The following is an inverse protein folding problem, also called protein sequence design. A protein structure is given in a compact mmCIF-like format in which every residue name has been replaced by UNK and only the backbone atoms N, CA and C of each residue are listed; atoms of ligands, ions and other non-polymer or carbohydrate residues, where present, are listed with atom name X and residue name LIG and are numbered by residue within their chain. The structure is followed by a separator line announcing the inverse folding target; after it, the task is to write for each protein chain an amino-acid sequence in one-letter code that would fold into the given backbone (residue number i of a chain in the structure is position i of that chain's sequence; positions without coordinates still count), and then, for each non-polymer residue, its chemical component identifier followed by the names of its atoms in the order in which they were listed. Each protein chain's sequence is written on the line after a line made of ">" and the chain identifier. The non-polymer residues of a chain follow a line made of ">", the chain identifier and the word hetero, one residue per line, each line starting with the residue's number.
data_IF_431968846127
#
_entry.id   IF_431968846127
#
_cell.length_a   1.000
_cell.length_b   1.000
_cell.length_c   1.000
_cell.angle_alpha   90.00
_cell.angle_beta   90.00
_cell.angle_gamma   90.00
#
_symmetry.space_group_name_H-M   'P 1'
#
loop_
_entity.id
_entity.type
_entity.pdbx_description
1 polymer ?
#
# COMPACT_ATOMS: atom_id res chain seq x y z
N UNK A 1 23.43 -6.32 -10.58
CA UNK A 1 22.13 -6.35 -11.46
C UNK A 1 21.28 -4.93 -11.91
N UNK A 2 21.33 -5.23 -13.15
CA UNK A 2 21.04 -3.85 -13.82
C UNK A 2 19.32 -3.48 -13.95
N UNK A 3 18.76 -3.89 -12.53
CA UNK A 3 17.19 -3.79 -12.24
C UNK A 3 17.47 -2.14 -12.26
N UNK A 4 15.98 -1.80 -12.54
CA UNK A 4 15.37 -0.63 -12.11
C UNK A 4 15.13 -0.45 -10.40
N UNK A 5 15.02 0.54 -9.88
CA UNK A 5 14.68 0.62 -8.46
C UNK A 5 13.12 0.36 -8.14
N UNK A 6 12.55 -0.78 -7.27
CA UNK A 6 11.19 -0.94 -7.23
C UNK A 6 10.73 0.43 -6.91
N UNK A 7 9.58 0.91 -7.38
CA UNK A 7 8.98 1.80 -7.33
C UNK A 7 7.84 2.09 -6.81
N UNK A 8 7.39 2.70 -5.60
CA UNK A 8 6.83 3.05 -4.61
C UNK A 8 6.17 4.45 -4.80
N UNK A 9 4.54 4.07 -4.76
CA UNK A 9 4.22 5.78 -4.52
C UNK A 9 3.48 5.40 -3.29
N UNK A 10 3.68 6.57 -1.95
CA UNK A 10 2.98 6.56 -0.65
C UNK A 10 1.92 7.72 -1.02
N UNK A 11 0.67 7.69 -0.39
CA UNK A 11 -0.60 8.56 -0.75
C UNK A 11 -0.95 8.61 0.73
N UNK A 12 -1.11 9.89 1.54
CA UNK A 12 -1.98 10.44 2.18
C UNK A 12 -2.88 11.18 1.91
N UNK A 13 -3.94 11.16 1.22
CA UNK A 13 -5.24 11.77 0.60
C UNK A 13 -6.20 12.71 1.49
N UNK A 14 -5.81 12.53 2.64
CA UNK A 14 -6.84 13.24 3.51
C UNK A 14 -6.26 15.03 3.67
N UNK A 15 -5.45 15.26 2.90
CA UNK A 15 -5.55 16.46 2.83
C UNK A 15 -5.88 17.50 1.84
N UNK A 16 -7.27 17.41 1.24
CA UNK A 16 -6.94 17.96 0.22
C UNK A 16 -7.97 19.73 0.37
N UNK A 17 -8.66 20.37 1.30
CA UNK A 17 -9.29 21.70 1.31
C UNK A 17 -9.28 22.22 2.96
N UNK A 18 -8.71 20.92 3.72
CA UNK A 18 -8.88 21.26 4.98
C UNK A 18 -8.22 20.90 6.00
N UNK A 19 -7.12 21.94 6.23
CA UNK A 19 -5.52 21.89 7.15
C UNK A 19 -6.07 20.54 8.38
N UNK A 20 -5.82 19.65 8.13
CA UNK A 20 -6.07 18.68 9.22
C UNK A 20 -4.53 18.84 10.50
N UNK A 21 -4.46 18.87 11.32
CA UNK A 21 -2.94 18.83 12.18
C UNK A 21 -2.52 17.75 12.18
N UNK A 22 -1.24 18.07 11.44
CA UNK A 22 -0.45 16.60 11.46
C UNK A 22 -0.16 15.89 12.56
N UNK A 23 -0.09 16.29 13.75
CA UNK A 23 -0.11 15.57 15.04
C UNK A 23 -1.44 14.52 15.14
N UNK A 24 -2.56 14.83 14.36
CA UNK A 24 -3.77 13.82 14.80
C UNK A 24 -3.40 12.79 13.44
N UNK A 25 -2.30 12.26 12.71
CA UNK A 25 -2.59 11.79 11.45
C UNK A 25 -1.68 10.43 12.21
N UNK A 26 -2.72 8.94 12.24
CA UNK A 26 -2.27 7.78 12.53
C UNK A 26 -1.04 7.47 12.29
N UNK A 27 -1.32 7.50 10.23
CA UNK A 27 0.18 6.77 9.81
C UNK A 27 0.91 8.36 9.07
N UNK A 28 2.28 7.94 9.34
CA UNK A 28 2.68 9.37 8.41
C UNK A 28 3.86 8.71 7.50
N UNK A 29 3.41 8.96 6.18
CA UNK A 29 3.68 8.10 4.81
C UNK A 29 4.91 8.68 5.10
N UNK A 30 5.37 9.58 5.47
CA UNK A 30 7.13 10.50 5.12
C UNK A 30 7.75 9.32 6.38
N UNK A 31 7.43 8.89 7.24
CA UNK A 31 7.89 8.11 8.39
C UNK A 31 7.86 6.50 7.65
N UNK A 32 6.97 5.98 7.03
CA UNK A 32 7.10 4.44 6.33
C UNK A 32 7.95 5.07 5.42
N UNK A 33 7.66 5.79 4.56
CA UNK A 33 9.32 6.11 3.45
C UNK A 33 10.45 6.24 3.94
N UNK A 34 11.08 7.26 5.02
CA UNK A 34 12.46 7.59 5.48
C UNK A 34 12.58 5.68 5.96
N UNK A 35 11.58 5.39 6.70
CA UNK A 35 12.37 3.82 7.22
C UNK A 35 12.62 2.93 6.05
N UNK A 36 12.39 2.59 4.98
CA UNK A 36 11.94 2.35 3.99
C UNK A 36 13.30 2.67 3.05
N UNK A 37 13.67 4.07 2.77
CA UNK A 37 14.88 4.40 2.24
C UNK A 37 15.67 4.12 2.87
N UNK A 38 15.71 4.10 4.54
CA UNK A 38 16.97 3.67 5.25
C UNK A 38 17.49 2.19 5.12
N UNK A 39 16.46 1.27 5.10
CA UNK A 39 16.31 -0.12 4.94
C UNK A 39 17.11 -0.70 3.69
N UNK A 40 16.28 0.29 2.71
CA UNK A 40 16.88 -0.88 1.33
C UNK A 40 17.64 0.47 0.13
N UNK A 41 17.76 1.72 1.08
CA UNK A 41 19.23 2.41 0.11
C UNK A 41 18.17 2.83 -1.73
N UNK A 42 19.40 2.37 -2.61
CA UNK A 42 18.57 2.55 -4.14
C UNK A 42 18.21 1.94 -4.64
N UNK A 43 17.70 0.92 -4.11
CA UNK A 43 16.75 -0.60 -4.12
C UNK A 43 15.41 -0.21 -4.79
N UNK A 44 15.20 1.03 -4.01
CA UNK A 44 13.64 1.70 -3.51
C UNK A 44 13.78 3.18 -4.19
N UNK A 45 12.74 3.27 -5.04
CA UNK A 45 12.31 4.65 -5.15
C UNK A 45 11.28 5.03 -4.85
N UNK A 46 10.89 5.91 -4.05
CA UNK A 46 9.70 6.19 -3.15
C UNK A 46 9.12 7.49 -3.34
N UNK A 47 7.88 7.54 -3.77
CA UNK A 47 7.29 9.20 -3.95
C UNK A 47 5.63 9.02 -2.77
N UNK A 48 6.09 10.65 -2.59
CA UNK A 48 4.97 10.91 -1.38
C UNK A 48 3.72 11.87 -2.09
N UNK A 49 2.91 11.38 -2.01
CA UNK A 49 1.49 12.14 -2.60
C UNK A 49 0.40 12.37 -1.71
N UNK A 50 -0.05 13.85 -1.67
CA UNK A 50 -1.22 14.18 -0.20
C UNK A 50 -1.97 14.96 -1.19
N UNK A 51 -1.94 14.87 -2.75
CA UNK A 51 -2.89 15.21 -3.12
C UNK A 51 -3.41 14.46 -4.20
N UNK A 52 -4.68 14.21 -4.95
CA UNK A 52 -5.50 13.35 -5.40
C UNK A 52 -4.78 13.39 -6.85
N UNK A 53 -5.00 15.03 -7.43
CA UNK A 53 -4.81 14.96 -8.46
C UNK A 53 -3.11 14.67 -8.82
N UNK A 54 -2.51 15.05 -7.92
CA UNK A 54 -0.55 14.71 -8.16
C UNK A 54 -0.47 13.70 -8.23
N UNK A 55 -1.57 12.22 -7.72
CA UNK A 55 -1.10 11.05 -7.67
C UNK A 55 -1.72 10.48 -8.46
N UNK A 56 -2.75 10.93 -9.14
CA UNK A 56 -3.41 10.49 -10.30
C UNK A 56 -2.54 10.92 -11.66
N UNK A 57 -2.12 12.02 -11.71
CA UNK A 57 -1.24 12.27 -12.71
C UNK A 57 -0.04 11.29 -12.97
N UNK A 58 0.44 10.95 -11.74
CA UNK A 58 1.57 10.48 -11.40
C UNK A 58 1.20 9.22 -12.29
N UNK A 59 0.12 8.46 -11.40
CA UNK A 59 -0.35 7.20 -12.04
C UNK A 59 -0.45 6.98 -13.62
N UNK A 60 -1.31 8.21 -14.13
CA UNK A 60 -0.78 8.08 -15.43
C UNK A 60 0.01 8.12 -16.39
N UNK A 61 0.91 8.86 -15.34
CA UNK A 61 2.26 9.01 -16.46
C UNK A 61 3.17 7.77 -16.49
N UNK A 62 3.45 7.33 -15.62
CA UNK A 62 4.68 6.45 -14.81
C UNK A 62 3.63 5.54 -13.31
N UNK A 63 3.18 4.31 -13.91
CA UNK A 63 2.67 3.65 -12.81
C UNK A 63 3.48 2.58 -11.96
N UNK A 64 3.69 2.97 -10.85
CA UNK A 64 4.25 2.15 -9.56
C UNK A 64 4.14 1.01 -9.50
N UNK A 65 5.37 0.00 -9.21
CA UNK A 65 5.11 -1.37 -8.77
C UNK A 65 4.05 -1.60 -7.67
N UNK A 66 4.22 -0.91 -6.62
CA UNK A 66 3.56 -0.77 -5.46
C UNK A 66 2.86 0.79 -5.24
N UNK A 67 1.31 0.80 -4.90
CA UNK A 67 0.82 1.91 -4.39
C UNK A 67 0.27 1.59 -2.78
N UNK A 68 0.80 2.65 -1.94
CA UNK A 68 0.37 2.14 -0.65
C UNK A 68 -0.32 3.35 -0.31
N UNK A 69 -1.66 3.40 0.56
CA UNK A 69 -2.63 5.06 0.83
C UNK A 69 -3.01 4.35 2.21
N UNK A 70 -2.95 5.76 2.49
CA UNK A 70 -3.73 5.87 4.05
C UNK A 70 -4.96 5.49 4.34
N UNK A 71 -5.57 4.68 5.29
CA UNK A 71 -6.73 4.73 5.29
C UNK A 71 -7.59 5.08 6.07
N UNK A 72 -8.45 6.35 6.11
CA UNK A 72 -8.96 6.99 6.93
C UNK A 72 -10.78 7.24 7.03
N UNK A 73 -10.96 7.06 8.12
CA UNK A 73 -12.55 6.81 7.96
C UNK A 73 -13.40 8.04 7.37
N UNK A 74 -13.04 9.34 6.99
CA UNK A 74 -13.35 10.47 6.08
C UNK A 74 -12.71 10.35 4.88
N UNK A 75 -11.56 9.46 4.23
CA UNK A 75 -11.09 9.16 3.25
C UNK A 75 -10.92 8.27 2.59
N UNK A 76 -11.71 6.72 3.42
CA UNK A 76 -12.04 5.97 2.85
C UNK A 76 -12.45 5.23 1.27
N UNK A 77 -13.28 6.33 0.56
CA UNK A 77 -14.37 5.99 -0.61
C UNK A 77 -13.05 6.72 -1.89
N UNK A 78 -12.49 8.20 -1.28
CA UNK A 78 -11.68 8.50 -2.31
C UNK A 78 -10.25 7.64 -2.30
N UNK A 79 -9.33 7.02 -1.34
CA UNK A 79 -8.51 6.03 -1.16
C UNK A 79 -8.63 5.17 -1.98
N UNK A 80 -10.33 4.65 -1.93
CA UNK A 80 -10.55 2.97 -2.86
C UNK A 80 -10.61 3.71 -3.85
N UNK A 81 -11.62 4.59 -4.33
CA UNK A 81 -11.37 5.03 -6.14
C UNK A 81 -9.65 5.21 -6.76
N UNK A 82 -9.24 5.43 -6.13
CA UNK A 82 -7.78 5.60 -6.55
C UNK A 82 -7.17 4.14 -6.28
N UNK A 83 -7.55 3.06 -5.54
CA UNK A 83 -7.05 1.99 -5.88
C UNK A 83 -7.12 0.66 -7.32
N UNK A 84 -8.70 0.94 -7.09
CA UNK A 84 -9.84 0.80 -8.19
C UNK A 84 -9.15 1.33 -9.88
N UNK A 85 -8.91 3.03 -10.06
CA UNK A 85 -8.00 2.89 -10.71
C UNK A 85 -6.61 2.32 -11.43
N UNK A 86 -5.93 2.72 -10.18
CA UNK A 86 -4.41 1.72 -10.17
C UNK A 86 -4.87 0.64 -10.59
N UNK A 87 -5.60 -0.24 -10.31
CA UNK A 87 -5.65 -1.86 -11.00
C UNK A 87 -6.17 -1.68 -12.30
N UNK A 88 -7.05 -0.84 -12.97
CA UNK A 88 -7.23 -0.83 -14.20
C UNK A 88 -6.63 -0.69 -14.98
N UNK A 89 -5.36 1.02 -14.82
CA UNK A 89 -4.33 0.93 -15.32
C UNK A 89 -3.46 -0.21 -15.69
N UNK A 90 -2.78 -0.75 -14.42
CA UNK A 90 -1.91 -2.04 -14.28
C UNK A 90 -2.73 -2.89 -13.00
N UNK A 91 -2.93 -3.85 -13.61
CA UNK A 91 -4.09 -4.81 -13.34
C UNK A 91 -2.66 -5.88 -12.32
N UNK A 92 -1.37 -5.62 -12.62
CA UNK A 92 -0.29 -6.28 -11.36
C UNK A 92 0.29 -5.24 -10.68
N UNK A 93 -0.55 -4.21 -10.48
CA UNK A 93 0.11 -3.17 -9.34
C UNK A 93 -0.15 -3.87 -7.94
N UNK A 94 0.68 -4.18 -7.30
CA UNK A 94 0.33 -4.41 -5.59
C UNK A 94 -0.28 -3.58 -5.02
N UNK A 95 -1.75 -3.05 -4.71
CA UNK A 95 -1.99 -2.09 -4.05
C UNK A 95 -2.39 -2.85 -2.10
N UNK A 96 -1.40 -1.90 -1.61
CA UNK A 96 -1.68 -1.82 -0.26
C UNK A 96 -2.36 -0.78 0.61
N UNK A 97 -3.10 -1.04 1.40
CA UNK A 97 -4.02 0.16 2.58
C UNK A 97 -3.03 0.18 4.02
N UNK A 98 -3.47 1.03 4.71
CA UNK A 98 -3.01 1.13 5.73
C UNK A 98 -3.65 1.80 6.59
N UNK A 99 -3.15 1.88 7.99
CA UNK A 99 -3.94 2.87 9.00
C UNK A 99 -4.60 1.80 10.47
N UNK A 100 -5.21 2.73 10.85
CA UNK A 100 -6.08 2.19 12.18
C UNK A 100 -7.20 2.01 12.35
N UNK A 101 -7.90 2.12 11.07
CA UNK A 101 -9.42 1.74 10.97
C UNK A 101 -9.27 0.46 10.35
N UNK A 102 -8.85 -0.51 10.67
CA UNK A 102 -9.12 -2.22 10.28
C UNK A 102 -9.50 -2.79 11.28
N UNK A 103 -10.62 -3.52 11.33
CA UNK A 103 -11.41 -4.33 11.88
C UNK A 103 -10.62 -5.26 12.85
N UNK A 104 -11.08 -5.41 14.45
CA UNK A 104 -10.01 -6.26 15.47
C UNK A 104 -10.40 -7.83 14.63
N UNK A 105 -11.79 -8.41 15.20
CA UNK A 105 -11.75 -9.76 14.74
C UNK A 105 -12.02 -10.03 13.14
N UNK A 106 -11.73 -11.47 13.33
CA UNK A 106 -11.25 -12.49 11.80
C UNK A 106 -12.75 -11.88 10.82
N UNK A 107 -13.89 -12.11 11.64
CA UNK A 107 -15.04 -11.68 10.34
C UNK A 107 -15.38 -10.70 9.99
N UNK A 108 -15.42 -9.64 11.02
CA UNK A 108 -15.12 -8.52 10.45
C UNK A 108 -14.00 -8.17 9.05
N UNK A 109 -12.78 -8.36 10.03
CA UNK A 109 -11.94 -8.54 8.42
C UNK A 109 -12.20 -8.84 7.58
N UNK A 110 -12.77 -10.07 7.28
CA UNK A 110 -13.12 -10.70 5.88
C UNK A 110 -14.27 -10.09 5.30
N UNK A 111 -15.11 -9.28 5.88
CA UNK A 111 -16.11 -8.77 5.66
C UNK A 111 -15.73 -7.37 4.87
N UNK A 112 -14.44 -6.96 5.44
CA UNK A 112 -13.68 -5.70 5.29
C UNK A 112 -13.18 -6.00 3.70
N UNK A 113 -12.29 -7.05 3.86
CA UNK A 113 -11.35 -7.40 2.50
C UNK A 113 -12.33 -7.87 1.45
N UNK A 114 -13.57 -7.94 1.84
CA UNK A 114 -14.75 -8.44 0.41
C UNK A 114 -15.24 -6.95 0.01
N UNK A 115 -15.23 -6.34 0.72
CA UNK A 115 -16.32 -4.85 0.27
C UNK A 115 -15.06 -4.00 -0.31
N UNK A 116 -13.78 -4.42 -0.17
CA UNK A 116 -12.61 -3.72 -0.41
C UNK A 116 -11.73 -4.64 -1.56
N UNK A 117 -12.18 -5.68 -2.77
CA UNK A 117 -11.56 -6.62 -3.43
C UNK A 117 -10.15 -6.01 -4.17
N UNK A 118 -10.06 -4.64 -4.22
CA UNK A 118 -8.78 -4.65 -5.41
C UNK A 118 -7.96 -4.40 -4.06
N UNK A 119 -7.86 -4.06 -2.86
CA UNK A 119 -6.53 -4.36 -2.04
C UNK A 119 -6.24 -5.63 -2.02
N UNK A 120 -4.58 -5.51 -2.02
CA UNK A 120 -4.00 -6.99 -1.90
C UNK A 120 -3.93 -7.56 -0.55
N UNK A 121 -3.02 -6.23 0.25
CA UNK A 121 -2.51 -6.05 1.81
C UNK A 121 -3.08 -4.85 2.40
N UNK A 122 -3.48 -5.57 3.48
CA UNK A 122 -4.11 -4.46 4.59
C UNK A 122 -2.83 -3.74 5.30
N UNK A 123 -2.33 -3.27 5.89
CA UNK A 123 -1.23 -2.79 7.36
C UNK A 123 -1.88 -2.45 8.05
N UNK A 124 -2.69 -3.15 9.68
CA UNK A 124 -2.88 -2.27 10.41
C UNK A 124 -2.21 -1.85 11.33
N UNK A 125 -1.32 -2.40 11.98
CA UNK A 125 -0.37 -1.55 13.00
C UNK A 125 0.97 -1.44 12.53
N UNK A 126 2.07 -0.77 12.89
CA UNK A 126 3.20 -0.29 12.66
C UNK A 126 3.31 -0.40 11.52
N UNK A 127 2.74 0.43 10.72
CA UNK A 127 2.82 1.05 8.94
C UNK A 127 4.52 0.55 8.65
N UNK A 128 5.49 1.37 9.39
CA UNK A 128 6.66 1.23 8.77
C UNK A 128 7.32 0.02 8.89
N UNK A 129 6.97 -1.31 10.03
CA UNK A 129 7.54 -2.52 9.76
C UNK A 129 6.93 -3.00 8.94
N UNK A 130 5.38 -3.01 8.78
CA UNK A 130 4.58 -3.94 8.21
C UNK A 130 4.73 -3.26 6.51
N UNK A 131 5.22 -2.63 5.53
CA UNK A 131 5.39 -2.13 4.91
C UNK A 131 6.49 -2.06 4.47
N UNK A 132 7.67 -2.53 5.35
CA UNK A 132 8.81 -2.68 5.07
C UNK A 132 9.41 -3.86 4.95
N UNK A 133 8.46 -4.90 5.37
CA UNK A 133 8.20 -6.42 5.21
C UNK A 133 7.63 -6.46 3.62
N UNK A 134 7.06 -5.84 3.39
CA UNK A 134 6.46 -6.07 2.20
C UNK A 134 6.96 -5.60 1.21
N UNK A 135 7.89 -4.86 1.00
CA UNK A 135 9.35 -3.99 0.11
C UNK A 135 10.39 -5.41 0.04
N UNK A 136 10.49 -5.82 1.55
CA UNK A 136 11.63 -6.92 1.43
C UNK A 136 10.75 -8.04 0.59
N UNK A 137 10.05 -8.24 0.72
CA UNK A 137 9.45 -9.77 -0.46
C UNK A 137 8.95 -9.29 -1.65
N UNK A 138 8.90 -7.83 -2.03
CA UNK A 138 8.94 -7.35 -3.32
C UNK A 138 10.05 -7.57 -4.21
N UNK A 139 11.11 -7.16 -3.48
CA UNK A 139 12.72 -6.89 -4.04
C UNK A 139 13.14 -8.44 -4.31
N UNK A 140 12.48 -9.65 -4.00
CA UNK A 140 13.16 -10.66 -4.07
C UNK A 140 12.74 -11.31 -5.65
N UNK A 141 11.67 -10.35 -5.91
CA UNK A 141 11.00 -10.96 -7.01
C UNK A 141 11.88 -10.72 -8.36
N UNK A 142 12.26 -11.65 -9.14
CA UNK A 142 12.82 -11.32 -10.26
C UNK A 142 11.90 -10.28 -11.60
N UNK A 143 10.99 -10.61 -11.81
CA UNK A 143 10.13 -9.79 -12.83
C UNK A 143 9.19 -8.53 -11.96
N UNK A 144 9.37 -7.48 -12.37
CA UNK A 144 8.25 -6.43 -11.64
C UNK A 144 6.89 -7.05 -12.22
N UNK A 145 6.62 -7.85 -12.80
CA UNK A 145 5.24 -8.07 -13.43
C UNK A 145 4.81 -9.13 -12.40
N UNK A 146 5.61 -9.72 -11.76
CA UNK A 146 5.15 -10.81 -10.96
C UNK A 146 5.26 -10.76 -9.25
N UNK A 147 5.64 -9.70 -9.60
CA UNK A 147 5.33 -8.64 -7.77
C UNK A 147 4.28 -8.74 -7.21
N UNK A 148 2.92 -8.76 -7.59
CA UNK A 148 1.56 -9.21 -7.00
C UNK A 148 1.35 -10.37 -6.59
N UNK A 149 1.59 -11.19 -7.57
CA UNK A 149 1.37 -12.77 -7.36
C UNK A 149 2.19 -13.46 -6.31
N UNK A 150 3.51 -13.15 -6.34
CA UNK A 150 4.40 -13.61 -5.44
C UNK A 150 4.44 -13.12 -4.29
N UNK A 151 4.13 -12.18 -3.81
CA UNK A 151 4.41 -11.18 -2.63
C UNK A 151 2.85 -11.39 -1.86
N UNK A 152 1.91 -11.75 -2.68
CA UNK A 152 0.54 -12.27 -2.44
C UNK A 152 0.31 -13.97 -2.23
N UNK A 153 1.59 -14.92 -2.51
CA UNK A 153 1.98 -15.96 -2.18
C UNK A 153 1.77 -17.11 -0.90
N UNK A 154 2.60 -15.80 0.40
CA UNK A 154 2.75 -16.11 1.84
C UNK A 154 2.39 -15.41 2.33
N UNK A 155 2.04 -15.45 3.47
CA UNK A 155 1.71 -14.16 4.45
C UNK A 155 3.09 -13.52 5.05
N UNK A 156 2.90 -12.20 5.31
CA UNK A 156 3.87 -11.36 5.51
C UNK A 156 3.82 -10.67 6.91
N UNK A 157 4.43 -10.86 7.86
CA UNK A 157 4.24 -10.53 9.08
C UNK A 157 4.21 -8.57 9.40
N UNK A 158 3.09 -8.96 9.93
CA UNK A 158 2.64 -6.99 9.93
C UNK A 158 1.21 -7.27 9.21
N UNK A 159 0.55 -7.83 8.37
CA UNK A 159 -0.09 -7.72 6.98
C UNK A 159 -0.99 -8.60 7.45
N UNK A 160 -2.17 -8.24 6.52
CA UNK A 160 -3.43 -8.88 6.41
C UNK A 160 -3.40 -8.89 5.12
N UNK A 161 -3.42 -10.17 4.31
CA UNK A 161 -3.25 -10.11 2.85
C UNK A 161 -4.13 -11.29 2.27
N UNK A 162 -4.22 -10.89 0.91
CA UNK A 162 -5.70 -11.94 0.18
C UNK A 162 -4.29 -12.85 -0.41
N UNK A 163 -4.55 -13.80 -0.46
CA UNK A 163 -3.73 -15.45 -1.66
C UNK A 163 -4.23 -14.91 -2.40
N UNK A 164 -4.04 -15.49 -3.28
CA UNK A 164 -4.35 -15.92 -4.97
C UNK A 164 -5.27 -16.86 -5.21
N UNK A 165 -5.94 -17.75 -4.04
CA UNK A 165 -7.49 -18.40 -3.86
C UNK A 165 -8.08 -17.48 -3.33
N UNK A 166 -8.23 -16.11 -3.14
CA UNK A 166 -9.13 -15.60 -2.41
C UNK A 166 -9.02 -15.34 -0.79
N UNK A 167 -8.04 -16.39 0.04
CA UNK A 167 -8.49 -16.62 1.25
C UNK A 167 -7.38 -15.70 2.04
N UNK A 168 -8.60 -15.00 3.18
CA UNK A 168 -7.24 -14.13 4.16
C UNK A 168 -5.74 -14.68 4.53
N UNK A 169 -4.54 -14.45 4.89
CA UNK A 169 -4.15 -15.13 5.45
C UNK A 169 -3.22 -13.17 5.99
N UNK A 170 -2.49 -13.98 7.52
CA UNK A 170 -1.90 -13.26 7.89
C UNK A 170 -1.16 -13.67 9.14
N UNK A 171 -0.23 -12.83 9.61
CA UNK A 171 0.69 -13.01 10.95
C UNK A 171 0.54 -11.85 11.69
N UNK A 172 0.44 -11.95 13.20
CA UNK A 172 0.58 -10.76 13.89
C UNK A 172 1.83 -10.66 14.90
#
# INVERSE_FOLDING_TARGET
>A
SNMKPLKIYLGDLTYDTVTISAESMPLNIGYVASYCKKQFGNNVEISLFKYIKDLEKAIRESPPDILGLSNYVWGKNVSYEIIRMMSEIDPDVLNVWGGPNFPIDFPSQEKFMKEFPKIGIYVPVDGEIGFSNIVEHALKVDSKKDIRQKVLSKPIDGCVSRSTDGKLQYTI
#
